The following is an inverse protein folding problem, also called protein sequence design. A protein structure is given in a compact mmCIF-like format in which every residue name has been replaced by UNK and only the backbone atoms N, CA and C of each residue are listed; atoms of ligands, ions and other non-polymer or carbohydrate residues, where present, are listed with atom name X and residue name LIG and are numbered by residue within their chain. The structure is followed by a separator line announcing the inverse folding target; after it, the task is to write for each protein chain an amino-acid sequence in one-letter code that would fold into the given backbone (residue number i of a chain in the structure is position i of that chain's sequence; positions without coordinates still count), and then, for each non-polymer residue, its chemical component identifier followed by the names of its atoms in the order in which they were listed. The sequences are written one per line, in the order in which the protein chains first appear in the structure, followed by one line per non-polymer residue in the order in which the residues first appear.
data_IF_856732726761
#
_entry.id   IF_856732726761
#
_cell.length_a   1.000
_cell.length_b   1.000
_cell.length_c   1.000
_cell.angle_alpha   90.00
_cell.angle_beta   90.00
_cell.angle_gamma   90.00
#
_symmetry.space_group_name_H-M   'P 1'
#
loop_
_entity.id
_entity.type
_entity.pdbx_description
1 polymer ?
#
# COMPACT_ATOMS: atom_id res chain seq x y z
N UNK A 1 17.55 -11.33 -8.24
CA UNK A 1 16.08 -11.20 -7.32
C UNK A 1 15.40 -9.59 -7.98
N UNK A 2 14.35 -9.35 -8.42
CA UNK A 2 13.71 -8.60 -9.14
C UNK A 2 13.20 -7.49 -7.68
N UNK A 3 13.29 -6.49 -8.12
CA UNK A 3 12.85 -5.48 -6.74
C UNK A 3 11.17 -5.62 -6.62
N UNK A 4 10.88 -6.14 -7.36
CA UNK A 4 9.45 -6.20 -7.74
C UNK A 4 8.91 -7.16 -6.70
N UNK A 5 9.79 -7.98 -6.71
CA UNK A 5 9.36 -9.29 -5.75
C UNK A 5 9.62 -9.01 -4.17
N UNK A 6 10.58 -8.00 -4.13
CA UNK A 6 11.03 -7.47 -2.62
C UNK A 6 9.86 -6.69 -1.73
N UNK A 7 9.11 -5.79 -3.20
CA UNK A 7 8.39 -5.13 -2.69
C UNK A 7 6.97 -5.78 -2.45
N UNK A 8 6.67 -6.78 -3.00
CA UNK A 8 5.63 -7.43 -2.65
C UNK A 8 5.54 -8.50 -1.75
N UNK A 9 6.78 -9.17 -0.77
CA UNK A 9 6.85 -9.60 -0.04
C UNK A 9 6.78 -8.86 1.32
N UNK A 10 6.97 -7.53 1.22
CA UNK A 10 7.32 -6.02 2.02
C UNK A 10 5.74 -6.07 2.52
N UNK A 11 4.87 -6.03 1.17
CA UNK A 11 3.26 -5.82 0.87
C UNK A 11 2.49 -6.80 2.15
N UNK A 12 2.64 -7.92 1.90
CA UNK A 12 2.46 -9.14 2.45
C UNK A 12 2.49 -9.40 3.94
N UNK A 13 4.01 -9.20 4.25
CA UNK A 13 4.68 -8.85 5.49
C UNK A 13 3.61 -7.30 6.34
N UNK A 14 3.17 -6.85 5.89
CA UNK A 14 2.43 -5.75 6.91
C UNK A 14 1.00 -5.79 6.68
N UNK A 15 0.36 -6.56 6.07
CA UNK A 15 -0.58 -7.03 6.07
C UNK A 15 -0.91 -8.19 7.00
N UNK A 16 0.08 -9.49 7.03
CA UNK A 16 -0.12 -10.14 7.90
C UNK A 16 0.14 -9.53 9.37
N UNK A 17 1.06 -8.48 9.39
CA UNK A 17 1.62 -7.53 10.81
C UNK A 17 -0.48 -6.99 11.55
N UNK A 18 -0.68 -6.38 10.43
CA UNK A 18 -2.23 -5.81 10.94
C UNK A 18 -3.31 -6.77 11.46
N UNK A 19 -3.48 -8.06 10.64
CA UNK A 19 -4.51 -9.38 10.94
C UNK A 19 -3.82 -9.54 12.45
N UNK A 20 -2.80 -9.77 12.52
CA UNK A 20 -2.29 -10.19 14.45
C UNK A 20 -2.85 -9.20 15.19
N UNK A 21 -3.03 -7.55 14.63
CA UNK A 21 -3.76 -6.89 15.57
C UNK A 21 -4.83 -6.17 15.24
N UNK A 22 -5.69 -6.78 14.78
CA UNK A 22 -7.05 -6.69 14.70
C UNK A 22 -7.55 -6.55 16.38
N UNK A 23 -8.20 -5.39 16.15
CA UNK A 23 -8.51 -4.45 18.01
C UNK A 23 -7.85 -3.42 18.52
N UNK A 24 -6.57 -3.27 18.25
CA UNK A 24 -5.72 -2.74 18.53
C UNK A 24 -5.74 -1.18 17.58
N UNK A 25 -5.42 0.10 18.67
CA UNK A 25 -5.56 1.47 17.72
C UNK A 25 -4.79 1.64 16.85
N UNK A 26 -3.83 0.69 16.27
CA UNK A 26 -2.68 1.14 15.28
C UNK A 26 -3.01 0.83 13.97
N UNK A 27 -4.43 1.11 13.34
CA UNK A 27 -5.03 0.71 11.90
C UNK A 27 -4.59 2.00 11.14
N UNK A 28 -4.23 3.29 11.94
CA UNK A 28 -3.30 4.56 11.38
C UNK A 28 -2.46 4.40 10.72
N UNK A 29 -1.31 3.41 11.50
CA UNK A 29 -0.27 3.19 10.96
C UNK A 29 -0.13 2.23 10.10
N UNK A 30 -0.92 1.55 9.67
CA UNK A 30 -0.84 0.71 8.03
C UNK A 30 -1.33 1.70 6.95
N UNK A 31 -2.06 2.59 6.66
CA UNK A 31 -2.07 3.45 5.99
C UNK A 31 -1.24 3.90 5.59
N UNK A 32 -0.34 4.82 6.74
CA UNK A 32 1.17 5.61 6.50
C UNK A 32 1.98 4.16 5.75
N UNK A 33 1.80 3.25 6.24
CA UNK A 33 3.18 2.19 5.97
C UNK A 33 3.10 1.80 4.60
N UNK A 34 1.71 1.24 4.51
CA UNK A 34 1.32 0.84 2.74
C UNK A 34 2.05 2.10 1.96
N UNK A 35 1.37 3.74 2.50
CA UNK A 35 1.44 4.53 1.38
C UNK A 35 2.84 5.20 1.42
N UNK A 36 3.57 4.92 2.15
CA UNK A 36 5.44 5.03 2.25
C UNK A 36 6.04 3.75 1.21
N UNK A 37 5.35 2.25 1.28
CA UNK A 37 6.38 1.39 0.33
C UNK A 37 5.18 1.61 -1.28
N UNK A 38 4.05 2.53 -1.64
CA UNK A 38 3.61 2.66 -2.51
C UNK A 38 4.94 3.74 -2.92
N UNK A 39 5.44 4.91 -2.55
CA UNK A 39 6.12 5.77 -2.67
C UNK A 39 7.48 5.16 -3.38
N UNK A 40 8.13 4.91 -2.55
CA UNK A 40 9.09 3.33 -2.66
C UNK A 40 8.89 2.65 -4.14
N UNK A 41 7.74 1.61 -3.80
CA UNK A 41 7.37 1.04 -4.98
C UNK A 41 7.94 1.87 -6.45
N UNK A 42 7.17 3.31 -6.05
CA UNK A 42 7.17 4.43 -7.78
C UNK A 42 8.67 4.39 -8.34
N UNK A 43 9.55 4.97 -7.13
CA UNK A 43 10.65 5.09 -6.97
C UNK A 43 11.90 4.19 -7.66
N UNK A 44 11.33 3.02 -7.51
CA UNK A 44 12.03 1.62 -8.13
C UNK A 44 11.34 1.72 -9.09
N UNK A 45 10.27 1.96 -9.67
CA UNK A 45 10.15 2.00 -11.10
C UNK A 45 9.35 0.31 -11.27
N UNK A 46 8.52 0.21 -9.96
CA UNK A 46 7.53 -1.12 -9.87
C UNK A 46 6.85 -1.53 -10.85
N UNK A 47 6.76 -2.27 -11.42
CA UNK A 47 5.43 -2.92 -12.66
C UNK A 47 3.80 -2.05 -12.04
N UNK A 48 3.35 -1.53 -13.13
CA UNK A 48 1.60 -1.47 -12.64
C UNK A 48 0.77 -2.00 -12.37
N UNK A 49 1.34 -3.88 -11.66
CA UNK A 49 0.73 -5.06 -11.07
C UNK A 49 0.88 -4.55 -9.75
N UNK A 50 2.34 -4.48 -9.36
CA UNK A 50 2.99 -4.17 -7.74
C UNK A 50 2.16 -3.21 -7.29
N UNK A 51 1.95 -2.09 -8.39
CA UNK A 51 1.43 -0.61 -7.74
C UNK A 51 0.08 -0.85 -7.57
N UNK A 52 -0.96 -1.38 -8.69
CA UNK A 52 -2.18 -1.80 -8.42
C UNK A 52 -2.26 -2.46 -7.11
N UNK A 53 -1.32 -3.60 -7.05
CA UNK A 53 -2.02 -4.25 -5.67
C UNK A 53 -1.52 -3.19 -4.61
N UNK A 54 -0.63 -2.05 -4.41
CA UNK A 54 -0.47 -1.28 -3.24
C UNK A 54 -1.90 -0.13 -3.04
N UNK A 55 -2.10 0.29 -4.41
CA UNK A 55 -3.50 0.90 -4.43
C UNK A 55 -4.49 0.81 -4.22
N UNK A 56 -4.71 -0.96 -4.34
CA UNK A 56 -6.14 -1.58 -3.75
C UNK A 56 -6.13 -2.01 -2.14
N UNK A 57 -4.71 -2.32 -1.18
CA UNK A 57 -4.42 -2.50 -0.26
C UNK A 57 -5.07 -0.76 0.50
N UNK A 58 -4.07 0.00 0.15
CA UNK A 58 -4.83 1.45 0.73
C UNK A 58 -6.27 1.66 0.54
N UNK A 59 -6.99 1.69 -0.30
CA UNK A 59 -8.62 1.56 -0.25
C UNK A 59 -8.83 0.87 0.69
N UNK A 60 -8.33 -0.69 0.74
CA UNK A 60 -8.95 -1.20 1.97
C UNK A 60 -8.72 -1.01 3.29
N UNK A 61 -7.67 -0.40 3.08
CA UNK A 61 -7.31 -0.05 4.89
C UNK A 61 -7.92 1.44 5.14
N UNK A 62 -8.13 2.32 4.49
CA UNK A 62 -9.04 3.48 4.72
C UNK A 62 -9.88 3.31 3.73
N UNK A 63 -11.03 2.87 4.05
CA UNK A 63 -12.15 3.03 2.56
C UNK A 63 -12.99 4.28 2.78
N UNK A 64 -12.48 5.64 3.49
CA UNK A 64 -13.04 6.87 3.44
C UNK A 64 -12.60 7.31 2.33
N UNK A 65 -11.03 6.91 1.94
CA UNK A 65 -9.82 7.30 1.04
C UNK A 65 -11.26 7.23 -0.73
N UNK A 66 -11.99 6.27 -0.82
CA UNK A 66 -12.87 5.75 -1.77
C UNK A 66 -13.20 6.89 -2.75
N UNK A 67 -13.28 8.23 -2.28
CA UNK A 67 -14.37 9.43 -2.64
C UNK A 67 -13.04 10.07 -3.55
N UNK A 68 -11.63 9.76 -4.07
CA UNK A 68 -10.75 11.37 -4.12
C UNK A 68 -10.50 10.53 -5.20
N UNK A 69 -11.12 11.25 -5.97
CA UNK A 69 -10.47 11.33 -7.12
C UNK A 69 -9.26 12.12 -7.78
N UNK A 70 -8.26 12.06 -6.68
CA UNK A 70 -7.65 12.39 -6.37
C UNK A 70 -6.22 11.44 -6.54
N UNK A 71 -6.72 10.30 -6.78
CA UNK A 71 -5.69 9.44 -7.03
C UNK A 71 -5.56 9.65 -8.28
N UNK A 72 -6.14 9.80 -9.66
CA UNK A 72 -5.90 9.38 -10.93
C UNK A 72 -5.55 10.98 -11.44
N UNK A 73 -5.01 12.04 -9.99
CA UNK A 73 -4.18 13.16 -10.73
C UNK A 73 -2.32 12.96 -10.36
N UNK A 74 -2.15 11.84 -9.46
CA UNK A 74 -1.22 11.63 -8.92
C UNK A 74 0.04 11.13 -10.05
N UNK A 75 -0.36 11.33 -11.35
CA UNK A 75 0.17 10.55 -12.97
C UNK A 75 0.04 11.99 -13.75
N UNK A 76 0.67 13.02 -13.71
CA UNK A 76 0.86 13.53 -14.44
C UNK A 76 1.80 14.74 -14.23
#
# INVERSE_FOLDING_TARGET
MSTACTIMERLITLLDGEQLQRGHPSHADLFLQVAALLAEAIQDGADERTLGAIRATLLITEPKFSSLETVSRLGT
#
